data_IF_708073610407
#
_entry.id   IF_708073610407
#
_cell.length_a   1.000
_cell.length_b   1.000
_cell.length_c   1.000
_cell.angle_alpha   90.00
_cell.angle_beta   90.00
_cell.angle_gamma   90.00
#
_symmetry.space_group_name_H-M   'P 1'
#
loop_
_entity.id
_entity.type
_entity.pdbx_description
1 polymer ?
#
# COMPACT_ATOMS: atom_id res chain seq x y z
N UNK A 1 -14.40 -28.06 70.03
CA UNK A 1 -15.47 -27.04 69.12
C UNK A 1 -14.73 -26.58 67.49
N UNK A 2 -15.46 -27.33 66.50
CA UNK A 2 -14.48 -27.61 65.39
C UNK A 2 -15.35 -25.86 64.53
N UNK A 3 -14.97 -25.01 64.53
CA UNK A 3 -15.10 -24.30 63.65
C UNK A 3 -15.56 -24.32 62.25
N UNK A 4 -16.56 -24.49 61.41
CA UNK A 4 -16.66 -24.74 60.09
C UNK A 4 -15.97 -24.19 59.19
N UNK A 5 -15.13 -24.93 58.46
CA UNK A 5 -13.82 -24.14 57.43
C UNK A 5 -14.48 -24.09 56.35
N UNK A 6 -15.75 -23.26 56.18
CA UNK A 6 -15.88 -22.30 54.77
C UNK A 6 -14.56 -21.27 54.64
N UNK A 7 -13.63 -21.16 53.63
CA UNK A 7 -13.41 -22.29 52.61
C UNK A 7 -11.83 -21.32 52.40
N UNK A 8 -10.90 -22.42 53.04
CA UNK A 8 -9.86 -22.33 52.20
C UNK A 8 -9.45 -22.71 50.81
N UNK A 9 -10.35 -22.03 49.89
CA UNK A 9 -10.39 -22.33 48.81
C UNK A 9 -8.96 -21.76 47.86
N UNK A 10 -8.02 -22.60 47.30
CA UNK A 10 -6.57 -22.45 46.85
C UNK A 10 -6.84 -21.38 45.75
N UNK A 11 -7.78 -21.39 44.53
CA UNK A 11 -8.06 -21.25 43.60
C UNK A 11 -8.57 -19.31 44.21
N UNK A 12 -9.20 -19.11 45.42
CA UNK A 12 -9.26 -18.02 45.44
C UNK A 12 -8.00 -16.94 46.16
N UNK A 13 -7.40 -18.07 46.65
CA UNK A 13 -5.83 -17.77 47.05
C UNK A 13 -5.07 -17.07 45.88
N UNK A 14 -4.71 -17.82 44.80
CA UNK A 14 -3.89 -17.32 43.95
C UNK A 14 -4.67 -16.48 42.96
N UNK A 15 -5.98 -16.31 42.89
CA UNK A 15 -6.45 -14.91 42.31
C UNK A 15 -6.35 -13.69 43.13
N UNK A 16 -6.60 -14.25 44.48
CA UNK A 16 -5.95 -12.98 45.60
C UNK A 16 -4.43 -12.26 45.62
N UNK A 17 -3.71 -13.33 45.07
CA UNK A 17 -2.25 -13.01 45.17
C UNK A 17 -2.13 -11.99 43.86
N UNK A 18 -2.47 -12.63 42.45
CA UNK A 18 -2.41 -12.09 41.40
C UNK A 18 -3.50 -10.90 41.41
N UNK A 19 -4.08 -10.41 42.73
CA UNK A 19 -4.98 -8.96 42.60
C UNK A 19 -6.05 -9.15 41.11
N UNK A 20 -6.52 -10.72 40.98
CA UNK A 20 -7.53 -10.39 40.12
C UNK A 20 -8.90 -11.34 40.70
N UNK A 21 -9.43 -10.54 41.77
CA UNK A 21 -10.21 -11.03 42.87
C UNK A 21 -11.24 -8.99 42.37
N UNK A 22 -12.52 -8.79 42.52
CA UNK A 22 -12.92 -7.94 42.50
C UNK A 22 -12.85 -7.12 43.90
N UNK A 23 -12.93 -5.53 43.70
CA UNK A 23 -12.78 -5.11 45.16
C UNK A 23 -13.51 -5.54 46.76
N UNK A 24 -14.72 -5.68 46.01
CA UNK A 24 -15.74 -6.81 47.11
C UNK A 24 -14.98 -7.58 48.05
N UNK A 25 -14.72 -9.01 47.19
CA UNK A 25 -14.33 -10.38 46.99
C UNK A 25 -12.70 -10.07 47.67
N UNK A 26 -12.27 -8.97 47.67
CA UNK A 26 -10.42 -9.09 48.23
C UNK A 26 -10.56 -8.60 49.30
N UNK A 27 -11.23 -7.27 49.85
CA UNK A 27 -11.96 -6.74 50.74
C UNK A 27 -12.19 -7.97 51.66
N UNK A 28 -13.19 -9.07 51.63
CA UNK A 28 -13.62 -10.15 52.49
C UNK A 28 -12.49 -11.23 52.48
N UNK A 29 -11.67 -11.25 51.51
CA UNK A 29 -10.70 -12.56 51.23
C UNK A 29 -9.71 -12.32 51.91
N UNK A 30 -8.78 -10.86 52.34
CA UNK A 30 -8.17 -9.91 52.81
C UNK A 30 -8.11 -10.48 54.55
N UNK A 31 -9.64 -10.34 54.96
CA UNK A 31 -9.82 -10.29 56.47
C UNK A 31 -10.21 -11.84 56.37
N UNK A 32 -10.40 -12.84 55.84
CA UNK A 32 -10.26 -14.19 56.10
C UNK A 32 -8.79 -14.72 56.23
N UNK A 33 -7.92 -14.39 55.11
CA UNK A 33 -6.16 -14.80 55.49
C UNK A 33 -5.56 -13.84 56.59
N UNK A 34 -6.48 -12.67 57.33
CA UNK A 34 -5.92 -12.22 58.43
C UNK A 34 -6.04 -12.94 59.56
N UNK A 35 -6.71 -14.04 59.62
CA UNK A 35 -7.85 -14.83 60.88
C UNK A 35 -7.35 -16.57 60.35
N UNK A 36 -7.00 -16.19 59.21
CA UNK A 36 -6.80 -17.91 58.59
C UNK A 36 -5.05 -18.22 58.47
N UNK A 37 -4.24 -19.04 59.70
CA UNK A 37 -2.97 -19.37 59.23
C UNK A 37 -2.21 -20.24 58.72
N UNK A 38 -3.23 -20.91 58.20
CA UNK A 38 -2.82 -21.64 56.82
C UNK A 38 -2.72 -20.54 55.29
N UNK A 39 -3.33 -20.09 55.22
CA UNK A 39 -3.82 -19.20 54.06
C UNK A 39 -2.43 -17.84 54.28
N UNK A 40 -2.13 -17.20 55.33
CA UNK A 40 -1.11 -16.91 55.53
C UNK A 40 0.00 -17.75 55.52
N UNK A 41 0.42 -18.88 55.47
CA UNK A 41 1.55 -19.51 55.06
C UNK A 41 1.80 -19.91 53.73
N UNK A 42 0.69 -20.04 53.06
CA UNK A 42 0.55 -20.30 51.39
C UNK A 42 0.98 -18.89 50.95
N UNK A 43 0.45 -17.64 51.55
CA UNK A 43 0.75 -16.65 50.55
C UNK A 43 2.21 -16.17 51.12
N UNK A 44 2.91 -16.41 51.61
CA UNK A 44 4.11 -16.18 52.45
C UNK A 44 4.76 -17.09 51.67
N UNK A 45 4.72 -18.33 51.46
CA UNK A 45 5.40 -19.49 50.28
C UNK A 45 5.32 -18.82 48.73
N UNK A 46 4.35 -18.35 48.60
CA UNK A 46 4.15 -17.76 47.20
C UNK A 46 4.98 -16.72 46.81
N UNK A 47 4.87 -15.92 47.95
CA UNK A 47 5.64 -14.45 48.04
C UNK A 47 7.50 -15.02 47.37
N UNK A 48 7.26 -15.56 48.39
CA UNK A 48 9.37 -16.45 48.51
C UNK A 48 9.86 -16.61 47.43
N UNK A 49 8.42 -17.15 47.10
CA UNK A 49 8.91 -17.96 45.27
C UNK A 49 8.58 -17.04 44.84
N UNK A 50 7.93 -15.86 44.37
CA UNK A 50 8.30 -14.78 43.80
C UNK A 50 9.38 -13.59 44.04
N UNK A 51 9.64 -13.32 45.38
CA UNK A 51 11.06 -12.64 45.64
C UNK A 51 12.17 -12.95 45.01
N UNK A 52 12.27 -14.68 45.03
CA UNK A 52 13.18 -15.77 44.66
C UNK A 52 13.71 -15.40 42.69
N UNK A 53 12.15 -15.59 42.43
CA UNK A 53 12.11 -15.38 40.78
C UNK A 53 12.73 -13.60 40.40
N UNK A 54 12.40 -12.77 41.26
CA UNK A 54 12.51 -11.28 40.91
C UNK A 54 14.28 -10.77 41.26
N UNK A 55 14.66 -11.59 42.06
CA UNK A 55 16.27 -11.66 42.24
C UNK A 55 16.62 -12.04 41.13
N UNK A 56 16.56 -13.18 41.47
CA UNK A 56 17.39 -13.91 39.54
C UNK A 56 17.30 -13.15 38.82
N UNK A 57 15.52 -12.94 38.53
CA UNK A 57 15.76 -11.27 36.99
C UNK A 57 16.39 -10.58 37.34
N UNK A 58 16.35 -9.41 38.79
CA UNK A 58 16.82 -8.17 38.25
C UNK A 58 18.42 -8.57 38.88
N UNK A 59 19.39 -9.81 38.76
CA UNK A 59 20.37 -9.77 38.51
C UNK A 59 20.64 -10.58 37.38
N UNK A 60 20.27 -10.71 36.96
CA UNK A 60 19.92 -11.03 34.98
C UNK A 60 20.18 -9.71 34.38
N UNK A 61 19.38 -9.37 34.96
CA UNK A 61 19.04 -7.66 34.01
C UNK A 61 19.47 -6.98 34.75
N UNK A 62 20.54 -7.00 36.13
CA UNK A 62 21.82 -6.22 36.18
C UNK A 62 23.26 -6.60 35.50
N UNK A 63 23.07 -7.72 35.01
CA UNK A 63 23.94 -8.36 33.96
C UNK A 63 23.70 -7.87 32.73
N UNK A 64 22.69 -7.81 32.39
CA UNK A 64 22.06 -7.57 31.02
C UNK A 64 22.62 -5.96 30.40
N UNK A 65 22.86 -5.79 29.74
CA UNK A 65 23.26 -4.46 29.17
C UNK A 65 21.98 -4.23 28.91
N UNK A 66 20.37 -3.53 29.35
CA UNK A 66 20.07 -2.54 29.11
C UNK A 66 19.88 -1.36 28.21
N UNK A 67 21.14 -1.13 28.38
CA UNK A 67 21.42 0.56 27.50
C UNK A 67 21.11 -0.20 26.09
N UNK A 68 21.96 -1.21 25.50
CA UNK A 68 22.19 -1.78 24.49
C UNK A 68 20.62 -2.50 23.92
N UNK A 69 19.99 -2.69 25.14
CA UNK A 69 18.74 -3.52 24.08
C UNK A 69 17.76 -2.43 23.57
N UNK A 70 18.07 -1.18 24.01
CA UNK A 70 16.77 -0.06 23.03
C UNK A 70 17.80 0.22 21.58
N UNK A 71 19.13 0.29 22.09
CA UNK A 71 19.36 0.37 20.71
C UNK A 71 19.53 -1.08 19.60
N UNK A 72 19.40 -2.02 20.12
CA UNK A 72 19.70 -3.18 19.50
C UNK A 72 18.06 -4.11 18.85
N UNK A 73 17.05 -3.43 19.67
CA UNK A 73 15.43 -3.72 19.37
C UNK A 73 15.06 -2.50 18.16
N UNK A 74 15.79 -1.01 18.49
CA UNK A 74 15.61 -0.27 17.06
C UNK A 74 16.27 -0.24 15.64
N UNK A 75 17.61 -0.89 15.85
CA UNK A 75 18.28 -1.84 14.80
C UNK A 75 17.41 -2.87 14.30
N UNK A 76 16.80 -3.78 14.94
CA UNK A 76 16.02 -4.89 14.50
C UNK A 76 14.88 -4.28 13.71
N UNK A 77 14.09 -3.16 14.05
CA UNK A 77 13.21 -2.58 13.58
C UNK A 77 13.57 -1.91 12.03
N UNK A 78 14.56 -1.16 12.42
CA UNK A 78 15.32 -0.36 11.16
C UNK A 78 15.56 -1.27 10.37
N UNK A 79 16.69 -2.12 9.90
CA UNK A 79 16.78 -3.42 9.24
C UNK A 79 15.63 -4.09 8.14
N UNK A 80 14.55 -4.18 8.67
CA UNK A 80 13.49 -4.74 8.59
C UNK A 80 12.54 -3.38 7.71
N UNK A 81 12.93 -2.04 7.97
CA UNK A 81 12.25 -1.54 6.70
C UNK A 81 13.35 -1.33 6.02
N UNK A 82 14.60 -1.49 5.86
CA UNK A 82 16.07 -1.23 4.94
C UNK A 82 15.76 -2.19 3.36
N UNK A 83 14.93 -3.44 4.38
CA UNK A 83 14.71 -4.71 3.62
C UNK A 83 13.51 -4.42 2.84
N UNK A 84 12.89 -4.03 3.19
CA UNK A 84 11.66 -3.66 2.22
C UNK A 84 11.64 -2.55 1.11
N UNK A 85 12.68 -1.89 1.83
CA UNK A 85 12.96 -0.96 0.69
C UNK A 85 13.92 -1.20 -0.49
N UNK A 86 15.03 -2.13 0.25
CA UNK A 86 16.05 -2.53 -0.99
C UNK A 86 15.50 -3.46 -1.68
N UNK A 87 14.05 -4.21 -1.30
CA UNK A 87 13.47 -5.01 -2.73
C UNK A 87 12.76 -4.38 -3.44
N UNK A 88 11.78 -3.19 -3.47
CA UNK A 88 11.06 -2.33 -3.86
C UNK A 88 11.91 -1.77 -4.58
N UNK A 89 13.61 -1.19 -4.75
CA UNK A 89 14.66 -0.58 -5.34
C UNK A 89 14.86 -1.22 -6.43
N UNK A 90 15.00 -2.85 -5.63
CA UNK A 90 15.30 -3.59 -7.40
C UNK A 90 14.01 -3.55 -8.07
N UNK A 91 12.61 -3.98 -7.75
CA UNK A 91 11.68 -3.58 -8.90
C UNK A 91 11.71 -2.66 -9.12
N UNK A 92 12.04 -1.08 -8.93
CA UNK A 92 12.49 0.17 -9.75
C UNK A 92 13.41 -0.28 -10.53
N UNK A 93 14.37 -0.67 -10.62
CA UNK A 93 15.44 -0.91 -11.02
C UNK A 93 15.20 -1.06 -12.57
N UNK A 94 15.09 -0.05 -13.32
CA UNK A 94 14.71 0.56 -14.80
C UNK A 94 15.08 -0.27 -16.21
N UNK A 95 15.78 -0.92 -15.93
CA UNK A 95 16.71 -1.36 -17.19
C UNK A 95 16.32 -2.24 -17.92
N UNK A 96 15.54 -3.28 -17.35
CA UNK A 96 14.35 -4.23 -18.34
C UNK A 96 13.59 -3.35 -18.79
N UNK A 97 13.29 -1.97 -18.29
CA UNK A 97 11.73 -1.69 -18.89
C UNK A 97 11.94 -0.06 -19.82
N UNK A 98 13.02 0.16 -19.74
CA UNK A 98 14.04 1.17 -20.84
C UNK A 98 13.19 0.99 -22.32
N UNK A 99 13.78 -0.75 -22.36
CA UNK A 99 13.75 -0.53 -23.97
C UNK A 99 12.73 -1.05 -24.54
N UNK A 100 11.67 -1.30 -23.90
CA UNK A 100 9.87 -1.22 -24.47
C UNK A 100 9.51 0.04 -24.80
N UNK A 101 9.92 0.59 -23.13
CA UNK A 101 9.24 2.19 -23.37
C UNK A 101 9.94 3.01 -24.38
N UNK A 102 10.88 2.48 -24.81
CA UNK A 102 11.42 3.43 -25.87
C UNK A 102 10.88 3.08 -27.43
N UNK A 103 10.51 2.09 -27.58
CA UNK A 103 10.01 1.48 -29.17
C UNK A 103 8.66 2.49 -28.94
N UNK A 104 8.02 1.58 -27.82
CA UNK A 104 6.58 2.13 -28.08
C UNK A 104 6.27 3.50 -28.37
N UNK A 105 7.19 4.37 -27.63
CA UNK A 105 7.05 5.85 -27.48
C UNK A 105 7.71 6.12 -29.12
N UNK A 106 8.89 5.35 -29.92
CA UNK A 106 9.17 5.87 -31.16
C UNK A 106 8.32 5.60 -31.94
N UNK A 107 7.44 4.18 -31.83
CA UNK A 107 6.05 3.94 -32.94
C UNK A 107 5.34 4.82 -33.22
N UNK A 108 5.08 5.28 -31.71
CA UNK A 108 3.57 6.31 -31.37
C UNK A 108 3.98 7.78 -32.08
N UNK A 109 5.12 8.43 -32.38
CA UNK A 109 5.98 9.64 -32.61
C UNK A 109 5.71 9.33 -34.19
N UNK A 110 6.62 8.02 -34.52
CA UNK A 110 6.21 7.50 -36.11
C UNK A 110 4.57 7.92 -36.94
N UNK A 111 3.66 6.67 -36.39
CA UNK A 111 2.53 6.94 -36.37
C UNK A 111 2.16 7.78 -36.77
N UNK A 112 2.15 9.11 -35.57
CA UNK A 112 1.98 10.42 -35.60
C UNK A 112 2.12 11.52 -36.44
N UNK A 113 3.84 11.39 -37.08
CA UNK A 113 3.80 11.77 -38.05
C UNK A 113 3.65 11.60 -39.54
N UNK A 114 3.55 10.32 -39.93
CA UNK A 114 2.88 9.77 -41.25
C UNK A 114 1.25 10.03 -40.97
N UNK A 115 0.74 10.61 -39.60
CA UNK A 115 -0.98 10.70 -40.13
C UNK A 115 -0.67 12.03 -40.73
N UNK A 116 0.05 12.82 -39.94
CA UNK A 116 0.23 14.20 -40.36
C UNK A 116 0.58 14.60 -41.66
N UNK A 117 1.80 13.94 -42.46
CA UNK A 117 2.04 13.76 -43.72
C UNK A 117 0.80 13.83 -44.94
N UNK A 118 -0.40 12.83 -44.68
CA UNK A 118 -1.34 13.14 -45.36
C UNK A 118 -1.70 14.30 -45.70
N UNK A 119 -1.55 15.09 -46.67
CA UNK A 119 -2.09 16.51 -46.68
C UNK A 119 -3.87 16.20 -47.13
N UNK A 120 -4.91 17.23 -47.21
CA UNK A 120 -6.31 17.20 -47.50
C UNK A 120 -6.02 16.26 -48.86
N UNK A 121 -6.61 14.93 -48.95
CA UNK A 121 -6.88 14.65 -50.30
C UNK A 121 -7.77 15.95 -50.98
N UNK A 122 -7.13 15.90 -52.25
CA UNK A 122 -7.79 17.06 -53.02
C UNK A 122 -9.08 16.82 -53.73
N UNK A 123 -10.32 16.66 -53.03
CA UNK A 123 -11.80 17.03 -53.57
C UNK A 123 -11.37 17.73 -54.82
N UNK A 124 -12.53 17.33 -55.50
CA UNK A 124 -13.29 18.07 -57.01
C UNK A 124 -12.88 19.20 -57.09
N UNK A 125 -12.26 19.92 -57.97
CA UNK A 125 -11.68 21.31 -57.68
C UNK A 125 -12.63 22.71 -58.49
N UNK A 126 -13.39 22.07 -59.36
CA UNK A 126 -14.88 22.62 -59.42
C UNK A 126 -16.37 21.33 -59.91
N UNK A 127 -17.36 21.88 -59.37
CA UNK A 127 -18.26 21.09 -59.62
C UNK A 127 -18.96 21.74 -60.64
N UNK A 128 -19.66 21.33 -61.87
CA UNK A 128 -20.77 22.19 -62.67
C UNK A 128 -21.87 21.85 -62.45
N UNK A 129 -22.97 22.60 -61.56
CA UNK A 129 -24.58 21.79 -61.36
C UNK A 129 -24.70 22.08 -63.06
N UNK A 130 -24.99 23.16 -63.86
CA UNK A 130 -25.80 23.26 -65.20
C UNK A 130 -24.87 23.98 -66.24
N UNK A 131 -25.00 23.78 -67.26
CA UNK A 131 -24.51 25.07 -68.55
C UNK A 131 -25.74 25.25 -69.77
N UNK A 132 -26.09 26.44 -69.68
CA UNK A 132 -27.27 26.94 -70.90
C UNK A 132 -26.62 27.36 -72.21
N UNK A 133 -26.67 26.99 -73.29
CA UNK A 133 -26.15 27.42 -74.03
C UNK A 133 -26.63 26.99 -75.22
N UNK A 134 -26.40 27.48 -76.67
CA UNK A 134 -26.90 27.32 -77.74
C UNK A 134 -25.55 26.76 -78.93
N UNK A 135 -24.28 26.40 -78.37
CA UNK A 135 -23.24 26.18 -79.00
C UNK A 135 -23.17 24.47 -79.10
N UNK A 136 -22.63 23.91 -79.77
CA UNK A 136 -22.85 22.65 -79.90
C UNK A 136 -21.36 22.07 -79.00
N UNK A 137 -20.32 22.68 -78.84
CA UNK A 137 -19.41 21.28 -78.13
C UNK A 137 -18.63 22.90 -77.07
N UNK A 138 -19.06 22.32 -76.20
CA UNK A 138 -17.95 22.68 -74.66
C UNK A 138 -16.89 21.56 -74.42
N UNK A 139 -15.77 22.17 -73.79
CA UNK A 139 -14.46 21.52 -73.93
C UNK A 139 -14.66 21.86 -72.41
N UNK A 140 -13.92 21.02 -71.26
CA UNK A 140 -13.22 20.95 -69.78
C UNK A 140 -12.05 20.70 -69.67
N UNK A 141 -11.36 21.32 -69.40
CA UNK A 141 -9.89 20.72 -69.07
C UNK A 141 -9.82 21.18 -67.65
N UNK A 142 -8.95 20.07 -67.31
CA UNK A 142 -8.44 20.30 -65.78
C UNK A 142 -6.98 19.96 -65.85
N UNK A 143 -5.95 21.08 -65.15
CA UNK A 143 -4.60 21.08 -65.41
C UNK A 143 -4.36 20.39 -63.77
N UNK A 144 -3.31 19.20 -64.98
CA UNK A 144 -3.07 17.66 -63.77
C UNK A 144 -2.02 18.49 -62.24
N UNK A 145 -1.40 20.07 -62.85
CA UNK A 145 -0.82 20.25 -61.56
C UNK A 145 -1.52 21.28 -60.37
N UNK A 146 -2.09 22.55 -60.87
CA UNK A 146 -2.81 23.15 -59.83
C UNK A 146 -4.43 22.93 -59.64
N UNK A 147 -4.91 22.19 -60.57
CA UNK A 147 -6.39 21.64 -60.64
C UNK A 147 -7.12 22.59 -60.74
N UNK A 148 -6.66 23.63 -61.67
CA UNK A 148 -7.57 24.95 -62.45
C UNK A 148 -8.20 24.26 -63.40
N UNK A 149 -9.79 24.57 -63.37
CA UNK A 149 -10.60 23.84 -64.29
C UNK A 149 -10.87 24.96 -65.62
N UNK A 150 -10.09 24.95 -66.62
CA UNK A 150 -10.32 25.78 -67.63
C UNK A 150 -11.84 25.48 -68.88
N UNK A 151 -12.42 25.57 -68.79
CA UNK A 151 -14.02 25.92 -69.55
C UNK A 151 -13.91 26.47 -70.97
N UNK A 152 -13.98 25.85 -71.93
CA UNK A 152 -13.77 26.36 -73.50
C UNK A 152 -14.92 26.21 -74.03
N UNK A 153 -15.35 27.40 -74.89
CA UNK A 153 -16.61 26.97 -75.78
C UNK A 153 -16.23 27.60 -76.59
N UNK A 154 -16.83 27.49 -78.18
CA UNK A 154 -16.87 28.01 -79.58
C UNK A 154 -18.00 28.13 -79.80
N UNK A 155 -18.35 29.83 -80.22
CA UNK A 155 -19.72 30.21 -80.39
C UNK A 155 -19.93 30.21 -81.82
N UNK A 156 -20.59 29.25 -82.56
CA UNK A 156 -20.69 29.66 -84.26
C UNK A 156 -22.24 30.28 -83.95
N UNK A 157 -22.11 31.54 -84.83
CA UNK A 157 -23.11 32.74 -85.36
C UNK A 157 -23.68 32.06 -86.19
#
# INVERSE_FOLDING_TARGET
MKKTSHQCNTDLLNRFFDHELDPDEQARFSRHVKECPSCQEALKDNQSISDLFKACVDEKIFRADLDNLEEGVLDLIGQKKYSLWLRLKDLFRPRKFLIPAAAIITMLVLSFSIIRQHGPIPGPSAIINSFEGNGSYVMLLETPKSHQTVIWFNETF
#
